data_IF_817012498577
#
_entry.id   IF_817012498577
#
_cell.length_a   1.000
_cell.length_b   1.000
_cell.length_c   1.000
_cell.angle_alpha   90.00
_cell.angle_beta   90.00
_cell.angle_gamma   90.00
#
_symmetry.space_group_name_H-M   'P 1'
#
loop_
_entity.id
_entity.type
_entity.pdbx_description
1 polymer ?
#
# COMPACT_ATOMS: atom_id res chain seq x y z
N UNK A 1 8.75 16.37 -48.69
CA UNK A 1 9.28 16.29 -47.98
C UNK A 1 9.06 16.66 -46.20
N UNK A 2 7.98 16.25 -45.86
CA UNK A 2 7.28 16.96 -44.07
C UNK A 2 7.90 15.54 -43.79
N UNK A 3 9.02 16.33 -43.12
CA UNK A 3 9.08 15.10 -41.39
C UNK A 3 8.26 15.61 -40.48
N UNK A 4 7.29 14.95 -40.06
CA UNK A 4 5.99 15.37 -38.92
C UNK A 4 6.87 14.71 -38.11
N UNK A 5 7.80 14.80 -37.64
CA UNK A 5 8.22 14.37 -35.76
C UNK A 5 7.58 14.59 -34.80
N UNK A 6 6.39 13.49 -34.30
CA UNK A 6 5.61 13.64 -33.50
C UNK A 6 6.40 13.75 -32.03
N UNK A 7 6.02 14.99 -31.19
CA UNK A 7 6.93 14.43 -30.04
C UNK A 7 6.91 13.48 -29.24
N UNK A 8 8.25 12.81 -28.70
CA UNK A 8 8.51 12.42 -28.35
C UNK A 8 7.85 12.19 -26.50
N UNK A 9 6.56 12.01 -26.47
CA UNK A 9 5.82 12.16 -25.58
C UNK A 9 6.81 11.32 -23.98
N UNK A 10 7.66 12.42 -23.42
CA UNK A 10 8.46 11.67 -21.55
C UNK A 10 7.34 10.83 -21.64
N UNK A 11 7.89 9.38 -21.37
CA UNK A 11 7.36 8.25 -20.44
C UNK A 11 6.60 8.92 -19.39
N UNK A 12 5.54 8.81 -18.89
CA UNK A 12 5.23 9.19 -17.47
C UNK A 12 6.11 8.42 -16.25
N UNK A 13 6.21 9.00 -15.12
CA UNK A 13 7.36 8.81 -14.12
C UNK A 13 6.70 7.71 -13.55
N UNK A 14 6.81 6.43 -13.27
CA UNK A 14 6.40 5.11 -12.21
C UNK A 14 6.54 5.18 -10.92
N UNK A 15 5.56 5.24 -10.09
CA UNK A 15 5.58 5.32 -8.74
C UNK A 15 5.78 4.09 -8.13
N UNK A 16 5.20 2.80 -9.05
CA UNK A 16 5.85 1.89 -8.99
C UNK A 16 5.69 1.08 -9.67
N UNK A 17 6.69 -0.28 -10.57
CA UNK A 17 6.22 -1.01 -11.53
C UNK A 17 6.29 -2.49 -11.24
N UNK A 18 5.84 -3.43 -11.95
CA UNK A 18 5.91 -4.72 -11.25
C UNK A 18 5.37 -5.41 -12.20
N UNK A 19 6.74 -6.46 -12.98
CA UNK A 19 6.93 -7.28 -13.96
C UNK A 19 7.35 -8.69 -13.62
N UNK A 20 6.47 -9.58 -14.42
CA UNK A 20 6.50 -11.07 -13.98
C UNK A 20 6.44 -11.32 -12.85
N UNK A 21 6.05 -10.89 -11.78
CA UNK A 21 5.95 -11.18 -10.11
C UNK A 21 5.14 -12.46 -9.81
N UNK A 22 6.20 -13.64 -9.29
CA UNK A 22 5.62 -14.75 -8.97
C UNK A 22 6.07 -14.90 -7.91
N UNK A 23 5.25 -16.04 -6.79
CA UNK A 23 4.70 -16.17 -5.59
C UNK A 23 4.52 -17.75 -5.32
N UNK A 24 4.77 -18.90 -4.95
CA UNK A 24 4.54 -19.77 -4.69
C UNK A 24 4.66 -20.02 -3.21
N UNK A 25 3.63 -21.17 -2.81
CA UNK A 25 3.45 -21.56 -1.50
C UNK A 25 2.92 -22.93 -1.39
N UNK A 26 3.90 -23.63 -0.26
CA UNK A 26 3.43 -25.01 -0.61
C UNK A 26 2.25 -25.03 0.36
N UNK A 27 1.21 -24.74 0.69
CA UNK A 27 -0.26 -24.89 0.40
C UNK A 27 -1.37 -24.88 -0.58
N UNK A 28 -0.54 -24.38 -1.53
CA UNK A 28 -0.94 -24.19 -3.14
C UNK A 28 -1.43 -23.39 -3.76
N UNK A 29 -1.14 -22.18 -2.98
CA UNK A 29 -1.51 -20.66 -3.16
C UNK A 29 -0.26 -20.50 -4.06
N UNK A 30 -0.38 -19.78 -5.49
CA UNK A 30 0.14 -19.17 -6.11
C UNK A 30 -0.04 -18.00 -6.57
N UNK A 31 0.58 -17.19 -6.66
CA UNK A 31 0.69 -15.79 -7.77
C UNK A 31 1.60 -15.74 -8.69
N UNK A 32 1.02 -15.63 -9.97
CA UNK A 32 1.69 -16.34 -11.10
C UNK A 32 1.73 -14.70 -12.31
N UNK A 33 2.71 -14.45 -12.74
CA UNK A 33 2.83 -13.53 -13.73
C UNK A 33 2.57 -12.75 -13.33
N UNK A 34 2.13 -11.75 -12.37
CA UNK A 34 1.48 -10.21 -12.04
C UNK A 34 2.25 -9.64 -12.54
N UNK A 35 1.88 -8.67 -13.41
CA UNK A 35 2.57 -7.21 -14.46
C UNK A 35 1.50 -6.20 -14.26
N UNK A 36 2.09 -4.95 -13.31
CA UNK A 36 1.51 -3.70 -13.63
C UNK A 36 2.38 -2.51 -13.39
N UNK A 37 1.77 -1.76 -13.90
CA UNK A 37 2.51 0.10 -13.44
C UNK A 37 1.35 1.01 -12.98
N UNK A 38 1.78 1.94 -12.09
CA UNK A 38 1.47 2.46 -11.11
C UNK A 38 2.06 3.71 -11.40
N UNK A 39 1.65 4.78 -12.80
CA UNK A 39 2.29 5.95 -12.56
C UNK A 39 2.08 6.82 -11.37
N UNK A 40 3.26 7.87 -11.21
CA UNK A 40 3.19 9.46 -10.27
C UNK A 40 1.88 9.83 -10.55
N UNK A 41 1.48 10.17 -9.13
CA UNK A 41 0.62 11.32 -8.63
C UNK A 41 -1.40 10.58 -9.28
N UNK A 42 -1.19 9.00 -8.92
CA UNK A 42 -2.48 8.55 -9.07
C UNK A 42 -2.69 7.38 -7.90
N UNK A 43 -4.20 7.41 -7.70
CA UNK A 43 -4.36 6.39 -6.77
C UNK A 43 -4.66 4.60 -7.31
N UNK A 44 -4.29 4.03 -6.74
CA UNK A 44 -4.37 2.51 -7.64
C UNK A 44 -5.12 1.75 -6.33
N UNK A 45 -6.36 0.89 -6.45
CA UNK A 45 -7.02 0.09 -6.18
C UNK A 45 -6.68 -1.32 -6.51
N UNK A 46 -6.27 -2.20 -5.31
CA UNK A 46 -6.12 -3.31 -5.20
C UNK A 46 -7.39 -4.37 -4.96
N UNK A 47 -8.17 -4.80 -5.96
CA UNK A 47 -9.22 -5.86 -5.72
C UNK A 47 -9.07 -6.91 -5.78
N UNK A 48 -10.08 -7.81 -4.68
CA UNK A 48 -9.82 -8.98 -5.15
C UNK A 48 -10.77 -9.89 -3.92
N UNK A 49 -11.36 -10.36 -3.53
CA UNK A 49 -11.88 -11.73 -2.22
C UNK A 49 -10.98 -11.50 -1.24
N UNK A 50 -11.47 -12.21 -0.07
CA UNK A 50 -10.55 -12.30 0.73
C UNK A 50 -9.32 -13.83 0.71
N UNK A 51 -8.22 -14.04 0.47
CA UNK A 51 -7.51 -14.96 0.12
C UNK A 51 -6.79 -14.72 -1.34
N UNK A 52 -6.88 -13.26 -1.92
CA UNK A 52 -6.99 -12.96 -3.65
C UNK A 52 -5.87 -13.14 -3.48
N UNK A 53 -4.64 -13.24 -3.00
CA UNK A 53 -3.66 -12.52 -2.87
C UNK A 53 -3.09 -11.19 -2.75
N UNK A 54 -3.79 -9.97 -2.39
CA UNK A 54 -3.62 -8.59 -2.53
C UNK A 54 -2.48 -8.21 -1.10
N UNK A 55 -2.82 -9.02 0.01
CA UNK A 55 -1.61 -8.49 1.27
C UNK A 55 -0.57 -9.60 0.25
N UNK A 56 -0.34 -10.76 0.06
CA UNK A 56 0.63 -11.23 -0.41
C UNK A 56 1.65 -10.13 -1.60
N UNK A 57 0.85 -9.68 -2.28
CA UNK A 57 1.30 -8.57 -3.50
C UNK A 57 2.17 -7.43 -2.44
N UNK A 58 1.44 -7.16 -1.38
CA UNK A 58 1.59 -5.94 -0.73
C UNK A 58 2.67 -6.51 -0.32
N UNK A 59 3.40 -7.44 0.68
CA UNK A 59 4.78 -7.95 1.20
C UNK A 59 5.59 -8.19 0.40
N UNK A 60 5.23 -8.68 -0.63
CA UNK A 60 6.44 -8.56 -1.83
C UNK A 60 6.91 -7.16 -1.95
N UNK A 61 6.06 -6.29 -2.46
CA UNK A 61 6.36 -5.54 -2.95
C UNK A 61 7.26 -4.28 -1.77
N UNK A 62 6.35 -4.74 -0.61
CA UNK A 62 7.57 -3.95 0.71
C UNK A 62 8.60 -5.30 1.09
N UNK A 63 9.15 -5.97 0.11
CA UNK A 63 10.21 -7.03 0.22
C UNK A 63 10.22 -7.48 1.97
N UNK A 64 8.91 -7.74 2.20
CA UNK A 64 8.73 -8.44 3.58
C UNK A 64 9.00 -9.91 3.66
N UNK A 65 8.60 -10.62 2.39
CA UNK A 65 8.48 -11.81 1.63
C UNK A 65 9.49 -11.56 0.22
N UNK A 66 10.16 -13.18 0.50
CA UNK A 66 11.20 -13.23 -0.98
C UNK A 66 10.04 -13.69 -2.03
N UNK A 67 10.18 -13.38 -3.64
CA UNK A 67 9.34 -13.82 -4.26
C UNK A 67 10.25 -14.45 -5.02
N UNK A 68 9.62 -15.37 -6.13
CA UNK A 68 10.33 -16.99 -6.55
C UNK A 68 10.59 -15.96 -7.73
N UNK A 69 9.90 -14.98 -8.57
CA UNK A 69 10.39 -14.98 -9.82
C UNK A 69 9.72 -13.04 -9.67
N UNK A 70 10.55 -12.30 -11.24
CA UNK A 70 10.16 -11.10 -11.42
C UNK A 70 11.09 -10.14 -10.73
N UNK A 71 10.25 -8.66 -11.10
CA UNK A 71 11.07 -7.34 -10.63
C UNK A 71 9.73 -6.30 -9.62
N UNK A 72 10.50 -5.91 -9.49
CA UNK A 72 9.62 -4.55 -8.58
C UNK A 72 10.44 -3.63 -8.43
N UNK A 73 10.22 -2.33 -9.09
CA UNK A 73 10.68 -1.49 -9.22
C UNK A 73 9.80 -0.38 -8.36
N UNK A 74 10.24 0.59 -7.29
CA UNK A 74 9.88 1.47 -6.71
C UNK A 74 10.29 3.12 -6.61
N UNK A 75 9.81 3.89 -7.34
CA UNK A 75 10.40 5.10 -7.80
C UNK A 75 11.91 5.14 -8.58
N UNK A 76 11.71 4.03 -9.58
CA UNK A 76 12.77 3.67 -10.36
C UNK A 76 13.96 3.19 -9.67
N UNK A 77 13.58 2.43 -8.34
CA UNK A 77 15.09 2.02 -7.46
C UNK A 77 14.14 0.61 -7.31
N UNK A 78 15.42 -0.63 -7.68
CA UNK A 78 14.51 -1.87 -7.38
C UNK A 78 14.81 -2.35 -6.17
N UNK A 79 13.60 -2.45 -5.32
CA UNK A 79 13.10 -2.71 -4.19
C UNK A 79 13.69 -3.74 -3.12
N UNK A 80 14.55 -4.79 -4.08
CA UNK A 80 16.14 -5.54 -3.24
C UNK A 80 17.10 -4.74 -3.18
N UNK A 81 17.38 -4.30 -4.17
CA UNK A 81 18.92 -3.65 -4.59
C UNK A 81 19.17 -2.53 -3.71
N UNK A 82 17.92 -1.57 -3.70
CA UNK A 82 18.38 -0.67 -2.91
C UNK A 82 17.12 -0.26 -1.91
N UNK A 83 16.69 -0.97 -1.25
CA UNK A 83 15.78 -1.81 -0.12
C UNK A 83 16.18 -0.24 0.73
N UNK A 84 16.69 -0.11 1.56
CA UNK A 84 16.78 1.15 2.50
C UNK A 84 16.50 2.48 1.73
N UNK A 85 16.52 3.09 0.58
CA UNK A 85 16.41 4.42 -0.34
C UNK A 85 14.86 4.31 -0.83
N UNK A 86 14.48 2.92 -1.32
CA UNK A 86 12.94 2.37 -1.28
C UNK A 86 12.10 2.91 -0.16
N UNK A 87 12.23 2.19 0.82
CA UNK A 87 11.74 2.28 2.39
C UNK A 87 11.53 3.71 3.10
N UNK A 88 12.75 4.18 2.72
CA UNK A 88 12.57 5.76 3.26
C UNK A 88 11.24 6.66 2.64
N UNK A 89 10.76 6.25 1.16
CA UNK A 89 9.64 6.78 0.22
C UNK A 89 8.23 5.98 0.52
N UNK A 90 8.34 4.98 1.26
CA UNK A 90 7.31 4.24 1.28
C UNK A 90 6.56 4.91 2.90
N UNK A 91 5.76 5.25 2.79
CA UNK A 91 4.41 5.44 3.95
C UNK A 91 3.61 3.64 3.92
N UNK A 92 4.25 3.37 5.04
CA UNK A 92 2.88 1.85 5.10
C UNK A 92 2.28 2.09 6.10
N UNK A 93 0.69 1.21 5.63
CA UNK A 93 -0.27 1.09 6.66
C UNK A 93 -0.82 -0.40 6.36
N UNK A 94 -0.90 -0.67 7.53
CA UNK A 94 -1.24 -2.37 7.05
C UNK A 94 -2.42 -2.55 8.05
N UNK A 95 -2.67 -3.77 7.44
CA UNK A 95 -4.56 -4.53 8.45
C UNK A 95 -4.64 -4.62 9.84
N UNK A 96 -3.06 -4.59 10.36
CA UNK A 96 -2.66 -4.54 12.17
C UNK A 96 -2.02 -3.61 12.02
N UNK A 97 -1.84 -3.59 13.26
CA UNK A 97 -0.76 -2.04 13.73
C UNK A 97 0.75 -3.00 14.32
N UNK A 98 1.92 -2.66 13.51
CA UNK A 98 3.31 -3.22 13.96
C UNK A 98 4.04 -2.36 15.12
N UNK A 99 3.07 -1.82 15.68
CA UNK A 99 3.75 -0.62 17.03
C UNK A 99 3.74 -1.40 18.03
N UNK A 100 4.88 -1.49 18.97
CA UNK A 100 4.29 -2.47 20.20
C UNK A 100 3.62 -2.01 21.29
N UNK A 101 2.44 -2.60 21.41
CA UNK A 101 1.29 -2.38 22.02
C UNK A 101 1.98 -1.76 23.57
N UNK A 102 2.67 -1.92 23.92
CA UNK A 102 2.88 -1.13 25.32
C UNK A 102 3.72 0.44 25.18
N UNK A 103 3.98 1.04 23.94
CA UNK A 103 4.11 2.04 23.67
C UNK A 103 3.38 2.94 23.46
N UNK A 104 3.72 4.29 23.78
CA UNK A 104 3.00 5.41 24.17
C UNK A 104 3.14 6.00 22.46
N UNK A 105 2.06 6.67 22.12
CA UNK A 105 1.72 7.27 20.81
C UNK A 105 3.41 8.44 20.41
N UNK A 106 3.57 8.75 21.43
CA UNK A 106 5.12 9.74 22.03
C UNK A 106 5.68 9.08 21.87
N UNK A 107 6.00 8.18 22.46
CA UNK A 107 6.84 7.08 21.70
C UNK A 107 7.33 6.37 20.33
N UNK A 108 6.18 6.03 19.72
CA UNK A 108 6.00 5.90 18.37
C UNK A 108 6.45 6.83 17.33
N UNK A 109 6.56 8.69 17.69
CA UNK A 109 6.99 9.35 16.82
C UNK A 109 8.39 9.41 17.01
N UNK A 110 8.86 9.01 18.54
CA UNK A 110 10.54 9.27 18.91
C UNK A 110 11.29 8.23 18.27
N UNK A 111 10.76 6.38 17.88
CA UNK A 111 11.13 5.80 17.54
C UNK A 111 11.12 5.94 15.61
N UNK A 112 10.03 6.41 15.11
CA UNK A 112 9.90 6.60 13.96
C UNK A 112 10.74 7.89 13.70
N UNK A 113 10.83 8.74 14.01
CA UNK A 113 11.92 10.21 13.14
C UNK A 113 12.77 9.77 12.92
N UNK A 114 13.52 8.94 13.43
CA UNK A 114 15.16 8.58 12.96
C UNK A 114 15.98 8.25 11.41
N UNK A 115 13.95 7.04 11.89
CA UNK A 115 14.15 6.07 10.47
C UNK A 115 13.81 7.08 9.13
N UNK A 116 13.36 8.33 9.29
CA UNK A 116 13.06 9.20 8.05
C UNK A 116 13.47 10.61 8.40
N UNK A 117 14.50 10.88 7.09
CA UNK A 117 15.32 12.04 7.00
C UNK A 117 14.44 13.41 6.61
N UNK A 118 13.11 12.81 6.21
CA UNK A 118 12.10 14.15 5.63
C UNK A 118 11.10 14.24 7.03
N UNK A 119 11.35 13.71 8.12
CA UNK A 119 10.03 13.52 8.91
C UNK A 119 9.88 15.08 9.73
N UNK A 120 8.23 15.57 9.43
CA UNK A 120 8.37 16.85 9.90
C UNK A 120 6.71 16.21 11.02
N UNK A 121 7.75 16.69 12.36
CA UNK A 121 6.89 17.07 13.46
C UNK A 121 5.49 17.54 13.44
N UNK A 122 6.08 18.62 13.22
CA UNK A 122 4.31 19.65 13.19
C UNK A 122 3.04 18.84 12.34
N UNK A 123 3.61 18.13 11.19
CA UNK A 123 2.63 17.72 10.54
C UNK A 123 2.41 16.38 11.07
N UNK A 124 3.08 15.83 11.59
CA UNK A 124 2.90 14.55 12.79
C UNK A 124 1.78 14.99 14.08
N UNK A 125 1.87 16.32 14.71
CA UNK A 125 1.38 17.00 15.45
C UNK A 125 -0.23 16.98 15.14
N UNK A 126 -0.14 17.70 13.98
CA UNK A 126 -1.68 18.06 12.77
C UNK A 126 -2.50 16.73 12.66
N UNK A 127 -1.65 15.68 12.16
CA UNK A 127 -2.37 14.77 12.22
C UNK A 127 -2.94 14.21 13.72
N UNK A 128 -2.04 14.32 14.47
CA UNK A 128 -2.73 13.87 15.99
C UNK A 128 -3.75 14.01 16.21
N UNK A 129 -3.95 15.67 16.25
CA UNK A 129 -5.09 16.58 17.11
C UNK A 129 -6.00 16.19 15.73
N UNK A 130 -5.84 16.25 14.23
CA UNK A 130 -7.16 15.82 13.40
C UNK A 130 -7.76 14.62 13.96
N UNK A 131 -7.36 13.56 14.55
CA UNK A 131 -7.83 12.12 14.57
C UNK A 131 -7.84 12.50 16.28
N UNK A 132 -7.65 12.75 16.81
CA UNK A 132 -8.06 12.94 17.96
C UNK A 132 -6.98 11.49 19.10
N UNK A 133 -6.61 11.83 18.74
CA UNK A 133 -4.67 10.99 19.04
C UNK A 133 -4.36 11.35 20.01
N UNK A 134 -4.60 11.48 21.63
CA UNK A 134 -3.52 11.34 22.52
C UNK A 134 -1.95 11.16 22.81
N UNK A 135 -1.16 11.95 22.74
CA UNK A 135 0.55 11.85 22.57
C UNK A 135 0.52 10.34 23.95
N UNK A 136 0.06 10.68 25.00
CA UNK A 136 0.13 9.78 26.26
C UNK A 136 -0.68 8.41 26.39
N UNK A 137 -1.49 8.39 25.56
CA UNK A 137 -2.12 7.09 25.28
C UNK A 137 -1.48 5.60 25.06
N UNK A 138 -1.07 4.23 25.15
CA UNK A 138 -0.83 3.10 24.62
C UNK A 138 -1.42 2.87 23.66
N UNK A 139 -0.61 2.13 23.08
CA UNK A 139 -1.22 1.62 21.62
C UNK A 139 -2.01 0.57 21.77
N UNK A 140 -2.22 -0.24 22.57
CA UNK A 140 -3.38 -1.31 23.11
C UNK A 140 -4.58 -0.69 23.62
N UNK A 141 -4.28 0.70 24.09
CA UNK A 141 -5.44 0.88 24.58
C UNK A 141 -6.59 1.90 23.25
N UNK A 142 -5.31 1.75 22.20
CA UNK A 142 -6.31 2.58 20.94
C UNK A 142 -7.01 1.54 20.36
N UNK A 143 -8.38 2.10 19.51
CA UNK A 143 -9.00 0.98 19.29
C UNK A 143 -8.80 0.57 17.81
N UNK A 144 -8.88 -0.30 16.72
CA UNK A 144 -8.37 -0.72 15.65
C UNK A 144 -8.29 0.62 14.97
N UNK A 145 -9.50 1.34 14.44
CA UNK A 145 -9.34 2.37 13.98
C UNK A 145 -8.24 3.21 14.29
N UNK A 146 -8.43 3.79 15.95
CA UNK A 146 -7.48 4.28 16.13
C UNK A 146 -5.44 4.33 15.75
N UNK A 147 -5.79 2.76 15.86
CA UNK A 147 -4.05 2.52 15.75
C UNK A 147 -4.09 2.51 14.18
N UNK A 148 -4.85 2.36 13.01
CA UNK A 148 -5.18 2.61 11.70
C UNK A 148 -4.89 4.14 11.54
N UNK A 149 -4.87 5.21 12.10
CA UNK A 149 -5.00 6.69 12.45
C UNK A 149 -3.84 6.83 12.36
N UNK A 150 -3.35 6.02 13.51
CA UNK A 150 -2.01 6.48 14.23
C UNK A 150 -1.19 5.80 13.40
N UNK A 151 -0.96 4.65 12.33
CA UNK A 151 -0.44 4.31 11.32
C UNK A 151 -0.30 5.06 10.23
N UNK A 152 -1.73 5.83 10.17
CA UNK A 152 -1.60 6.87 8.90
C UNK A 152 -0.57 8.15 9.15
N UNK A 153 -0.84 8.67 10.17
CA UNK A 153 -0.38 10.15 10.57
C UNK A 153 1.44 9.71 10.75
N UNK A 154 1.87 8.28 10.77
CA UNK A 154 3.36 8.08 10.50
C UNK A 154 3.68 8.22 8.79
N UNK A 155 2.58 7.39 9.04
CA UNK A 155 2.86 7.65 7.03
C UNK A 155 3.51 8.82 6.50
N UNK A 156 2.21 9.70 6.78
CA UNK A 156 2.22 10.88 6.04
C UNK A 156 3.02 12.13 6.79
N UNK A 157 3.86 11.92 7.58
CA UNK A 157 4.46 13.00 8.52
C UNK A 157 5.83 12.97 7.97
N UNK A 158 6.58 12.15 6.63
CA UNK A 158 8.04 12.04 6.19
C UNK A 158 7.73 11.95 4.92
N UNK A 159 7.06 12.95 4.45
CA UNK A 159 7.03 13.04 2.55
C UNK A 159 6.98 11.49 1.89
N UNK A 160 6.28 10.61 2.28
CA UNK A 160 6.52 9.24 1.46
C UNK A 160 5.70 9.52 0.29
N UNK A 161 6.65 9.06 -0.95
CA UNK A 161 6.19 9.29 -2.23
C UNK A 161 5.20 8.74 -2.65
N UNK A 162 5.55 7.10 -1.87
CA UNK A 162 4.13 6.34 -2.59
C UNK A 162 3.96 5.45 -1.24
N UNK A 163 1.98 6.02 -0.57
CA UNK A 163 1.72 5.27 0.13
C UNK A 163 0.91 3.83 -0.43
N UNK A 164 1.49 2.82 0.81
CA UNK A 164 0.44 1.18 0.65
C UNK A 164 0.09 0.78 1.69
N UNK A 165 -1.71 0.90 1.60
CA UNK A 165 -2.12 0.94 2.52
C UNK A 165 -2.73 -0.71 2.14
N UNK A 166 -3.24 -1.71 3.23
CA UNK A 166 -3.60 -2.94 3.11
C UNK A 166 -5.01 -2.79 3.84
N UNK A 167 -6.21 -2.75 3.19
CA UNK A 167 -7.41 -2.95 3.80
C UNK A 167 -7.72 -1.88 4.80
N UNK A 168 -6.95 0.02 4.17
CA UNK A 168 -7.10 0.20 5.51
C UNK A 168 -8.54 1.32 5.84
N UNK A 169 -9.90 0.71 5.57
CA UNK A 169 -11.29 0.97 5.70
C UNK A 169 -11.59 0.20 6.65
N UNK A 170 -10.78 -1.17 7.04
CA UNK A 170 -11.58 -2.52 7.46
C UNK A 170 -11.59 -1.97 8.85
N UNK A 171 -12.84 -2.08 9.60
CA UNK A 171 -13.53 -1.43 11.31
C UNK A 171 -13.79 -0.34 11.06
N UNK A 172 -13.28 0.78 10.39
CA UNK A 172 -13.82 1.98 10.09
C UNK A 172 -14.84 2.27 10.21
N UNK A 173 -15.40 3.44 10.76
CA UNK A 173 -17.00 3.82 10.56
C UNK A 173 -17.06 4.82 9.54
N UNK A 174 -18.29 4.89 8.86
CA UNK A 174 -18.50 5.78 7.75
C UNK A 174 -17.66 7.03 7.59
N UNK A 175 -17.89 7.81 8.43
CA UNK A 175 -17.27 9.14 8.61
C UNK A 175 -15.82 9.26 8.72
N UNK A 176 -15.35 8.10 9.76
CA UNK A 176 -13.82 8.05 9.77
C UNK A 176 -13.51 7.13 7.95
N UNK A 177 -13.96 6.25 7.22
CA UNK A 177 -13.59 5.83 6.32
C UNK A 177 -14.18 7.30 4.70
N UNK A 178 -14.84 8.22 4.44
CA UNK A 178 -15.24 9.30 3.99
C UNK A 178 -13.94 10.50 3.92
N UNK A 179 -13.19 10.37 5.31
CA UNK A 179 -11.92 10.95 5.93
C UNK A 179 -10.82 10.67 5.35
N UNK A 180 -10.42 9.19 5.25
CA UNK A 180 -9.87 8.64 5.19
C UNK A 180 -9.60 8.85 3.04
N UNK A 181 -10.70 8.19 2.78
CA UNK A 181 -10.62 9.26 0.93
C UNK A 181 -10.28 10.23 0.65
N UNK A 182 -10.85 11.21 1.59
CA UNK A 182 -10.55 12.39 1.37
C UNK A 182 -9.12 13.18 1.40
N UNK A 183 -8.58 12.63 2.43
CA UNK A 183 -6.66 12.33 3.00
C UNK A 183 -5.99 11.83 1.67
N UNK A 184 -6.74 10.84 1.28
CA UNK A 184 -5.94 10.24 -0.22
C UNK A 184 -6.10 10.93 -1.02
N UNK A 185 -6.85 11.48 -1.57
CA UNK A 185 -7.10 12.40 -2.68
C UNK A 185 -6.21 13.54 -3.08
N UNK A 186 -6.44 14.26 -1.39
CA UNK A 186 -5.56 15.62 -0.96
C UNK A 186 -3.73 15.06 -1.49
N UNK A 187 -3.76 13.94 -1.34
CA UNK A 187 -2.53 13.40 -0.91
C UNK A 187 -1.41 13.39 -2.60
N UNK A 188 -2.50 12.59 -3.66
CA UNK A 188 -1.88 12.63 -4.33
C UNK A 188 -2.47 14.18 -5.72
N UNK A 189 -2.64 15.10 -5.24
CA UNK A 189 -3.20 16.40 -5.63
C UNK A 189 -2.28 17.13 -6.09
N UNK A 190 -0.95 17.14 -5.78
CA UNK A 190 0.06 17.21 -6.14
C UNK A 190 0.98 17.10 -7.17
N UNK A 191 0.51 15.78 -8.04
CA UNK A 191 1.06 14.88 -9.03
C UNK A 191 2.17 14.57 -8.70
N UNK A 192 2.73 14.71 -7.52
CA UNK A 192 4.36 13.63 -7.27
C UNK A 192 4.22 12.52 -6.62
N UNK A 193 2.91 12.89 -5.34
CA UNK A 193 2.30 11.33 -4.98
C UNK A 193 1.69 10.45 -5.23
N UNK A 194 2.26 9.42 -4.45
CA UNK A 194 0.86 8.67 -4.97
C UNK A 194 0.25 6.99 -3.85
N UNK A 195 -0.47 6.54 -4.36
CA UNK A 195 -1.38 5.49 -3.57
C UNK A 195 -1.70 4.29 -4.34
N UNK A 196 -1.31 3.45 -3.19
CA UNK A 196 -1.46 1.94 -4.01
C UNK A 196 -2.39 1.21 -2.59
N UNK A 197 -4.03 0.91 -2.66
CA UNK A 197 -4.68 0.08 -1.05
C UNK A 197 -5.60 -0.39 -1.61
N UNK A 198 -5.01 -1.73 -0.77
CA UNK A 198 -6.12 -2.92 -1.17
C UNK A 198 -6.82 -2.77 -0.25
N UNK A 199 -8.53 -3.05 -1.05
CA UNK A 199 -10.05 -2.90 -0.61
C UNK A 199 -10.66 -4.61 -0.87
N UNK A 200 -11.71 -5.10 0.02
CA UNK A 200 -13.04 -5.83 -0.81
C UNK A 200 -13.85 -4.30 -0.68
N UNK A 201 -14.43 -3.70 -0.70
CA UNK A 201 -15.44 -2.55 -0.74
C UNK A 201 -15.25 -1.99 -2.07
N UNK A 202 -15.88 -1.86 -2.76
CA UNK A 202 -16.16 -1.54 -3.82
C UNK A 202 -16.48 0.14 -4.22
N UNK A 203 -17.45 0.33 -3.07
CA UNK A 203 -17.74 1.89 -3.24
C UNK A 203 -16.23 2.58 -2.64
N UNK A 204 -15.20 2.50 -1.98
CA UNK A 204 -13.98 2.83 -1.82
C UNK A 204 -13.52 3.58 -2.93
N UNK A 205 -13.43 2.03 -3.81
CA UNK A 205 -12.29 2.53 -4.88
C UNK A 205 -13.29 3.28 -6.18
N UNK A 206 -14.79 3.40 -6.33
CA UNK A 206 -15.31 4.45 -7.00
C UNK A 206 -14.76 6.12 -6.22
N UNK A 207 -14.97 6.08 -5.48
CA UNK A 207 -14.38 7.96 -4.49
C UNK A 207 -13.15 7.88 -4.90
N UNK A 208 -12.23 6.75 -4.80
CA UNK A 208 -10.95 7.66 -5.19
C UNK A 208 -9.59 7.00 -5.92
N UNK A 209 -9.79 6.12 -6.91
CA UNK A 209 -9.33 4.67 -7.44
C UNK A 209 -9.21 5.34 -8.48
N UNK A 210 -8.08 6.00 -9.05
CA UNK A 210 -7.53 6.46 -10.79
C UNK A 210 -7.60 4.87 -11.73
N UNK A 211 -7.22 4.18 -11.12
CA UNK A 211 -6.80 2.71 -11.72
C UNK A 211 -6.94 1.58 -10.45
N UNK A 212 -7.51 0.36 -11.46
CA UNK A 212 -7.94 -1.12 -10.44
C UNK A 212 -7.07 -2.08 -11.25
N UNK A 213 -6.47 -2.48 -10.04
CA UNK A 213 -6.36 -4.16 -10.74
C UNK A 213 -6.79 -5.17 -9.36
N UNK A 214 -7.19 -6.31 -10.81
CA UNK A 214 -7.82 -7.37 -10.04
C UNK A 214 -6.80 -8.33 -9.48
N UNK A 215 -6.74 -8.78 -8.51
CA UNK A 215 -6.24 -9.65 -7.62
C UNK A 215 -7.42 -10.99 -8.22
N UNK A 216 -6.70 -12.11 -8.65
CA UNK A 216 -7.66 -13.01 -9.04
C UNK A 216 -6.81 -14.37 -8.63
N UNK A 217 -7.69 -15.25 -7.59
CA UNK A 217 -7.30 -16.36 -7.09
C UNK A 217 -6.41 -17.45 -8.50
N UNK A 218 -5.77 -17.26 -8.63
CA UNK A 218 -4.74 -18.65 -9.58
C UNK A 218 -4.75 -19.77 -8.47
N UNK A 219 -5.74 -20.44 -7.94
CA UNK A 219 -5.32 -22.23 -7.32
C UNK A 219 -5.44 -23.10 -8.30
N UNK A 220 -4.47 -23.55 -8.50
CA UNK A 220 -4.25 -24.77 -9.40
C UNK A 220 -5.26 -25.65 -8.72
N UNK A 221 -6.33 -26.38 -9.53
CA UNK A 221 -7.43 -26.91 -9.01
C UNK A 221 -6.36 -28.68 -8.35
N UNK A 222 -6.92 -29.02 -7.40
CA UNK A 222 -6.13 -29.76 -6.95
C UNK A 222 -6.63 -31.32 -7.59
N UNK A 223 -5.28 -32.01 -7.29
CA UNK A 223 -5.85 -33.29 -8.30
C UNK A 223 -6.82 -34.38 -7.79
N UNK A 224 -7.64 -33.53 -6.40
CA UNK A 224 -8.54 -34.12 -6.33
C UNK A 224 -10.35 -33.55 -7.19
N UNK A 225 -10.21 -32.71 -7.19
CA UNK A 225 -11.23 -32.48 -8.53
C UNK A 225 -11.36 -32.78 -9.48
N UNK A 226 -9.84 -33.76 -10.00
CA UNK A 226 -9.91 -33.87 -11.80
C UNK A 226 -10.85 -35.23 -11.34
N UNK A 227 -10.97 -36.17 -10.44
CA UNK A 227 -11.59 -37.30 -10.12
C UNK A 227 -12.56 -37.59 -9.85
N UNK A 228 -13.56 -36.45 -10.65
CA UNK A 228 -15.02 -36.73 -10.13
C UNK A 228 -15.96 -36.52 -11.32
N UNK A 229 -15.40 -36.70 -12.68
CA UNK A 229 -16.23 -36.98 -13.85
C UNK A 229 -15.30 -38.18 -14.81
N UNK A 230 -15.45 -39.38 -14.35
CA UNK A 230 -16.29 -40.52 -15.41
C UNK A 230 -17.33 -41.31 -14.43
N UNK A 231 -18.48 -40.91 -14.78
CA UNK A 231 -19.35 -42.41 -15.52
C UNK A 231 -20.64 -41.32 -16.11
#
# INVERSE_FOLDING_TARGET
>A
MNDSSLPQGTRPTLALSVTGLTKHYDSGFTLDDVTFDLPSGYIMGLVGPNGAGKSTLIKLILNMITRDAGRIEVLGLDAMDDEERVKEQLGVVLDSSYFIEYMTVDAVERTSRPMYPLWDHNLFDAYLRRFGLGRNKKIKDLSRGMQMKLMLAVALSHDAKLLILDEPTSGLDVLSRDELMDILSDYVADGEHSVIFSTHITADLERCADFLTYCLLYTSPSPRDISGSRM
#
